data_IF_299575637520
#
_entry.id   IF_299575637520
#
_cell.length_a   1.000
_cell.length_b   1.000
_cell.length_c   1.000
_cell.angle_alpha   90.00
_cell.angle_beta   90.00
_cell.angle_gamma   90.00
#
_symmetry.space_group_name_H-M   'P 1'
#
loop_
_entity.id
_entity.type
_entity.pdbx_description
1 polymer ?
#
# COMPACT_ATOMS: atom_id res chain seq x y z
N UNK A 1 -6.98 -9.42 -4.23
CA UNK A 1 -6.70 -10.15 -5.82
C UNK A 1 -6.34 -8.64 -6.09
N UNK A 2 -7.05 -7.54 -6.92
CA UNK A 2 -6.91 -6.45 -7.54
C UNK A 2 -5.66 -5.65 -6.53
N UNK A 3 -5.68 -5.05 -5.52
CA UNK A 3 -5.35 -4.61 -4.70
C UNK A 3 -3.66 -5.34 -4.65
N UNK A 4 -3.37 -6.08 -4.37
CA UNK A 4 -2.10 -6.92 -4.71
C UNK A 4 -1.46 -6.67 -5.78
N UNK A 5 -1.99 -7.03 -7.16
CA UNK A 5 -1.53 -6.45 -8.22
C UNK A 5 -0.85 -4.62 -8.61
N UNK A 6 -1.48 -4.15 -7.90
CA UNK A 6 -1.30 -2.36 -7.71
C UNK A 6 -0.32 -2.50 -6.72
N UNK A 7 0.61 -3.07 -5.74
CA UNK A 7 1.55 -3.24 -4.75
C UNK A 7 2.60 -4.40 -5.29
N UNK A 8 2.31 -4.66 -6.75
CA UNK A 8 3.60 -5.43 -7.82
C UNK A 8 3.69 -6.61 -6.95
N UNK A 9 2.81 -7.56 -6.04
CA UNK A 9 3.23 -8.92 -5.44
C UNK A 9 1.97 -9.67 -6.35
N UNK A 10 2.03 -11.04 -6.38
CA UNK A 10 1.41 -11.90 -7.13
C UNK A 10 0.16 -12.12 -6.03
N UNK A 11 -1.25 -11.82 -7.22
CA UNK A 11 -2.81 -11.95 -6.78
C UNK A 11 -2.77 -12.95 -5.80
N UNK A 12 -2.51 -13.84 -5.37
CA UNK A 12 -2.81 -14.65 -4.42
C UNK A 12 -2.18 -14.12 -2.67
N UNK A 13 -1.71 -13.41 -2.62
CA UNK A 13 -1.07 -13.11 -1.42
C UNK A 13 -2.23 -11.76 -1.16
N UNK A 14 -3.06 -11.41 -1.84
CA UNK A 14 -3.99 -10.35 -1.55
C UNK A 14 -5.06 -11.00 -0.80
N UNK A 15 -5.30 -12.65 -0.80
CA UNK A 15 -6.12 -13.10 -0.31
C UNK A 15 -5.76 -13.83 1.29
N UNK A 16 -4.64 -14.00 1.14
CA UNK A 16 -4.22 -14.18 2.34
C UNK A 16 -3.88 -13.04 3.49
N UNK A 17 -3.75 -12.41 2.63
CA UNK A 17 -3.87 -10.79 3.78
C UNK A 17 -4.89 -10.58 4.27
N UNK A 18 -6.19 -10.63 3.58
CA UNK A 18 -7.77 -9.87 4.23
C UNK A 18 -8.23 -11.82 4.63
N UNK A 19 -7.92 -12.68 4.42
CA UNK A 19 -8.44 -13.74 5.25
C UNK A 19 -7.78 -13.53 6.55
N UNK A 20 -6.87 -13.87 6.58
CA UNK A 20 -5.85 -13.71 8.10
C UNK A 20 -6.23 -12.12 8.75
N UNK A 21 -6.66 -11.00 8.03
CA UNK A 21 -7.00 -9.67 9.03
C UNK A 21 -8.11 -10.00 9.36
N UNK A 22 -9.58 -10.63 8.34
CA UNK A 22 -10.32 -10.36 9.21
C UNK A 22 -10.57 -11.66 10.48
N UNK A 23 -9.78 -12.81 10.49
CA UNK A 23 -9.76 -13.84 11.38
C UNK A 23 -9.23 -12.80 12.64
N UNK A 24 -7.94 -12.09 12.50
CA UNK A 24 -7.25 -11.96 13.20
C UNK A 24 -8.21 -10.59 14.46
N UNK A 25 -9.14 -9.95 13.50
CA UNK A 25 -10.13 -8.69 13.26
C UNK A 25 -10.93 -9.05 14.12
N UNK A 26 -11.39 -10.58 14.38
CA UNK A 26 -13.06 -11.40 14.80
C UNK A 26 -12.40 -11.87 16.45
N UNK A 27 -11.00 -11.40 16.48
CA UNK A 27 -10.92 -12.14 17.99
C UNK A 27 -10.75 -10.51 18.71
N UNK A 28 -10.24 -9.46 18.30
CA UNK A 28 -9.46 -8.43 18.80
C UNK A 28 -10.26 -7.30 18.57
N UNK A 29 -11.45 -7.17 17.65
CA UNK A 29 -12.36 -6.16 17.21
C UNK A 29 -13.28 -5.90 18.25
N UNK A 30 -13.29 -4.73 18.20
CA UNK A 30 -14.11 -4.07 19.38
C UNK A 30 -16.12 -3.95 18.61
N UNK A 31 -15.79 -3.56 17.57
CA UNK A 31 -17.38 -3.33 16.40
C UNK A 31 -17.39 -4.33 15.27
N UNK A 32 -18.83 -4.79 15.54
CA UNK A 32 -19.67 -5.95 15.21
C UNK A 32 -19.79 -5.41 14.13
N UNK A 33 -20.09 -4.21 13.24
CA UNK A 33 -20.26 -4.22 11.80
C UNK A 33 -19.06 -3.65 10.85
N UNK A 34 -18.14 -3.69 11.09
CA UNK A 34 -16.79 -3.06 10.85
C UNK A 34 -16.14 -4.17 10.08
N UNK A 35 -16.28 -4.65 8.79
CA UNK A 35 -15.40 -5.54 8.14
C UNK A 35 -13.69 -4.77 7.65
N UNK A 36 -12.68 -5.67 8.13
CA UNK A 36 -11.20 -5.06 7.82
C UNK A 36 -10.82 -6.18 6.64
N UNK A 37 -10.27 -5.54 5.69
CA UNK A 37 -8.87 -6.33 4.43
C UNK A 37 -8.31 -4.95 3.96
N UNK A 38 -7.96 -5.34 2.85
CA UNK A 38 -6.95 -4.71 2.00
C UNK A 38 -7.52 -3.77 1.57
N UNK A 39 -6.59 -2.44 1.71
CA UNK A 39 -7.35 -0.51 1.08
C UNK A 39 -6.31 -0.60 0.15
N UNK A 40 -7.36 0.33 -0.95
CA UNK A 40 -6.22 0.55 -1.99
C UNK A 40 -5.18 1.66 -2.27
N UNK A 41 -5.40 2.77 -1.59
CA UNK A 41 -4.14 3.66 -1.05
C UNK A 41 -2.86 3.05 -0.44
N UNK A 42 -3.58 2.09 0.82
CA UNK A 42 -2.32 1.08 1.09
C UNK A 42 -1.40 0.44 0.70
N UNK A 43 -2.18 -0.24 -0.70
CA UNK A 43 -1.69 -0.82 -1.75
C UNK A 43 -0.92 -0.21 -2.59
N UNK A 44 -1.51 0.68 -3.23
CA UNK A 44 -0.47 1.97 -3.69
C UNK A 44 0.63 2.46 -3.30
N UNK A 45 0.53 2.83 -1.80
CA UNK A 45 1.75 3.41 -1.18
C UNK A 45 3.01 2.49 -1.18
N UNK A 46 2.51 0.89 -0.91
CA UNK A 46 3.59 -0.41 -0.58
C UNK A 46 4.17 -0.36 -1.95
N UNK A 47 3.22 -0.24 -2.99
CA UNK A 47 4.11 -0.92 -4.35
C UNK A 47 4.96 0.74 -4.86
N UNK A 48 4.50 1.52 -4.54
CA UNK A 48 5.38 2.97 -4.29
C UNK A 48 7.21 2.54 -3.64
N UNK A 49 6.79 2.75 -2.83
CA UNK A 49 7.95 1.90 -1.40
C UNK A 49 9.35 0.98 -2.11
N UNK A 50 8.14 -0.11 -2.85
CA UNK A 50 8.98 -1.03 -3.66
C UNK A 50 9.48 -0.21 -4.80
N UNK A 51 8.95 0.11 -5.81
CA UNK A 51 9.36 0.60 -6.51
C UNK A 51 10.64 1.30 -6.48
N UNK A 52 10.25 2.14 -5.29
CA UNK A 52 11.95 3.32 -4.87
C UNK A 52 13.15 2.55 -4.91
N UNK A 53 13.13 0.95 -3.88
CA UNK A 53 13.90 0.49 -3.24
C UNK A 53 14.56 -0.72 -4.29
N UNK A 54 13.64 -1.26 -4.85
CA UNK A 54 13.77 -2.38 -6.34
C UNK A 54 13.07 -1.77 -7.05
N UNK A 55 14.04 -0.82 -8.37
CA UNK A 55 13.67 -0.39 -9.66
C UNK A 55 13.57 -1.27 -10.83
N UNK A 56 12.60 -1.91 -11.01
CA UNK A 56 11.97 -2.92 -12.40
C UNK A 56 13.40 -2.71 -13.30
N UNK A 57 13.93 -4.32 -13.68
CA UNK A 57 15.18 -4.38 -14.09
C UNK A 57 14.97 -3.49 -15.33
N UNK A 58 14.36 -3.12 -16.01
CA UNK A 58 13.86 -2.27 -17.37
C UNK A 58 14.68 -0.96 -17.27
N UNK A 59 15.43 -0.76 -16.23
CA UNK A 59 16.04 1.12 -16.00
C UNK A 59 17.16 0.72 -15.95
N UNK A 60 18.06 -0.62 -15.68
CA UNK A 60 19.00 -1.13 -15.41
C UNK A 60 19.99 -0.79 -16.91
N UNK A 61 20.28 0.48 -17.38
CA UNK A 61 21.42 0.75 -18.01
C UNK A 61 22.56 1.20 -17.57
N UNK A 62 23.34 0.51 -17.41
CA UNK A 62 24.52 0.68 -16.87
C UNK A 62 24.96 0.62 -15.39
N UNK A 63 25.43 -0.72 -15.10
CA UNK A 63 26.52 -0.55 -14.25
C UNK A 63 26.52 -0.41 -12.87
N UNK A 64 25.78 -0.30 -12.01
CA UNK A 64 25.49 0.02 -10.83
C UNK A 64 25.35 -1.55 -10.32
N UNK A 65 26.71 -2.16 -8.87
CA UNK A 65 26.26 -3.38 -8.14
C UNK A 65 24.93 -2.90 -7.64
N UNK A 66 24.01 -3.09 -7.49
CA UNK A 66 22.83 -3.11 -6.90
C UNK A 66 23.57 -3.05 -5.40
N UNK A 67 23.61 -2.45 -4.26
CA UNK A 67 23.56 -2.74 -2.99
C UNK A 67 23.12 -3.65 -1.92
N UNK A 68 21.70 -4.10 -2.72
CA UNK A 68 21.41 -4.91 -1.79
C UNK A 68 20.70 -6.49 -3.09
N UNK A 69 21.71 -7.19 -3.49
CA UNK A 69 21.42 -8.26 -4.12
C UNK A 69 20.38 -9.11 -4.10
N UNK A 70 19.48 -9.82 -5.44
CA UNK A 70 18.10 -10.68 -5.24
C UNK A 70 17.23 -10.41 -4.11
N UNK A 71 16.83 -9.21 -3.97
CA UNK A 71 15.61 -9.07 -2.97
C UNK A 71 14.29 -9.50 -3.22
N UNK A 72 13.52 -10.65 -3.23
CA UNK A 72 12.52 -10.90 -3.72
C UNK A 72 11.26 -9.53 -3.25
N UNK A 73 10.41 -9.22 -4.21
CA UNK A 73 9.56 -8.35 -4.08
C UNK A 73 8.63 -8.51 -2.78
N UNK A 74 8.67 -10.27 -2.50
CA UNK A 74 7.71 -10.51 -1.69
C UNK A 74 8.37 -10.40 0.09
N UNK A 75 9.74 -10.59 0.26
CA UNK A 75 10.58 -10.09 1.33
C UNK A 75 10.64 -8.74 1.79
N UNK A 76 10.82 -7.90 0.31
CA UNK A 76 10.79 -6.47 1.21
C UNK A 76 8.99 -6.06 1.38
N UNK A 77 8.40 -6.27 0.82
CA UNK A 77 7.06 -6.41 1.42
C UNK A 77 6.37 -6.95 2.64
N UNK A 78 7.10 -8.12 3.24
CA UNK A 78 6.85 -8.81 4.22
C UNK A 78 7.59 -8.13 5.48
N UNK A 79 8.80 -7.44 5.45
CA UNK A 79 9.16 -6.19 5.83
C UNK A 79 8.79 -5.56 6.47
N UNK A 80 8.16 -4.51 5.30
CA UNK A 80 7.41 -3.61 5.18
C UNK A 80 6.33 -3.63 6.62
N UNK A 81 5.64 -4.23 5.76
CA UNK A 81 4.02 -4.73 6.89
C UNK A 81 4.46 -5.32 8.37
N UNK A 82 5.78 -6.12 8.59
CA UNK A 82 5.94 -6.29 9.64
C UNK A 82 6.46 -4.76 10.74
N UNK A 83 6.65 -3.80 10.34
CA UNK A 83 7.77 -2.47 10.24
C UNK A 83 5.96 -1.72 10.91
N UNK A 84 5.42 -1.90 10.00
CA UNK A 84 4.23 -0.69 9.86
C UNK A 84 3.62 -1.75 10.95
N UNK A 85 3.20 -3.28 11.22
CA UNK A 85 2.40 -3.73 12.01
C UNK A 85 3.17 -3.24 13.49
N UNK A 86 3.89 -3.28 13.85
CA UNK A 86 5.12 -2.83 15.32
C UNK A 86 4.86 -1.57 15.77
N UNK A 87 4.73 -0.63 14.65
CA UNK A 87 4.37 0.72 14.46
C UNK A 87 2.98 0.56 15.01
N UNK A 88 2.20 0.23 14.59
CA UNK A 88 0.26 0.26 14.93
C UNK A 88 0.35 -0.31 15.99
N UNK A 89 0.88 -1.64 16.83
CA UNK A 89 0.73 -1.68 18.30
C UNK A 89 1.04 -1.17 19.26
N UNK A 90 2.79 -0.59 18.63
CA UNK A 90 3.06 1.16 19.70
C UNK A 90 1.91 1.96 19.57
N UNK A 91 1.34 2.22 18.63
CA UNK A 91 0.64 3.48 18.27
C UNK A 91 -0.69 3.10 19.62
N UNK A 92 -1.15 1.92 19.60
CA UNK A 92 -2.06 1.06 20.51
C UNK A 92 -1.80 0.88 21.59
N UNK A 93 -0.78 0.55 21.87
CA UNK A 93 -0.15 0.60 23.81
C UNK A 93 -0.25 2.17 24.10
N UNK A 94 0.51 2.78 23.33
CA UNK A 94 0.27 4.62 23.54
C UNK A 94 -1.03 4.95 24.03
N UNK A 95 -1.72 4.41 23.23
CA UNK A 95 -3.56 4.89 23.39
C UNK A 95 -3.47 6.46 22.51
N UNK A 96 -2.64 6.18 21.60
CA UNK A 96 -2.70 7.13 20.65
C UNK A 96 -3.89 7.50 19.85
N UNK A 97 -5.06 6.62 19.85
CA UNK A 97 -6.11 6.53 19.16
C UNK A 97 -7.01 7.94 19.83
N UNK A 98 -7.12 8.29 21.03
CA UNK A 98 -7.19 10.13 20.60
C UNK A 98 -6.91 11.23 20.25
N UNK A 99 -5.57 10.89 19.42
CA UNK A 99 -5.42 12.45 18.23
C UNK A 99 -6.31 11.84 17.08
N UNK A 100 -6.84 10.49 16.80
CA UNK A 100 -7.71 10.62 15.46
C UNK A 100 -9.10 11.08 16.07
N UNK A 101 -9.51 11.03 17.09
CA UNK A 101 -10.66 12.08 17.54
C UNK A 101 -10.26 13.50 17.19
N UNK A 102 -9.06 14.06 17.25
CA UNK A 102 -8.55 15.14 17.13
C UNK A 102 -8.76 15.83 15.83
N UNK A 103 -9.00 14.86 14.47
CA UNK A 103 -8.98 15.07 13.50
C UNK A 103 -10.41 15.65 12.72
N UNK A 104 -10.19 16.69 12.32
CA UNK A 104 -12.26 17.26 12.09
C UNK A 104 -12.12 16.61 10.51
N UNK A 105 -13.65 16.80 10.47
CA UNK A 105 -14.38 15.92 9.43
C UNK A 105 -13.91 16.47 8.49
N UNK A 106 -13.84 17.56 8.19
CA UNK A 106 -13.73 18.51 6.83
C UNK A 106 -12.55 17.64 6.39
N UNK A 107 -11.36 17.16 7.27
CA UNK A 107 -9.86 16.60 6.63
C UNK A 107 -9.80 14.98 6.38
N UNK A 108 -11.30 14.65 7.16
CA UNK A 108 -10.90 13.09 6.40
C UNK A 108 -11.99 13.22 5.28
N UNK A 109 -12.88 13.94 5.34
CA UNK A 109 -13.57 13.87 4.13
C UNK A 109 -12.97 14.47 2.85
N UNK A 110 -11.98 15.53 3.24
CA UNK A 110 -11.16 15.98 1.99
C UNK A 110 -9.43 14.62 2.06
N UNK A 111 -9.18 14.54 2.98
CA UNK A 111 -8.31 12.85 2.54
C UNK A 111 -9.02 11.90 1.86
N UNK A 112 -9.84 11.57 2.28
CA UNK A 112 -10.72 10.40 1.56
C UNK A 112 -11.07 10.63 0.21
N UNK A 113 -11.43 11.85 -0.09
CA UNK A 113 -11.73 12.58 -1.60
C UNK A 113 -10.94 12.45 -2.33
N UNK A 114 -9.56 12.93 -1.53
CA UNK A 114 -8.42 12.99 -2.53
C UNK A 114 -7.42 11.77 -3.18
N UNK A 115 -7.81 10.91 -1.65
CA UNK A 115 -7.38 9.56 -1.80
C UNK A 115 -8.44 8.75 -3.42
N UNK A 116 -9.59 9.07 -2.54
CA UNK A 116 -10.93 8.48 -4.25
C UNK A 116 -10.29 8.75 -5.60
N UNK A 117 -10.03 10.20 -5.85
CA UNK A 117 -9.54 10.64 -6.61
C UNK A 117 -8.02 9.86 -7.13
N UNK A 118 -6.80 9.90 -6.21
CA UNK A 118 -5.72 9.29 -6.90
C UNK A 118 -5.75 7.84 -7.12
N UNK A 119 -6.35 7.03 -6.03
CA UNK A 119 -6.91 6.12 -6.71
C UNK A 119 -7.69 5.67 -7.96
N UNK A 120 -8.05 6.37 -8.86
CA UNK A 120 -8.98 6.31 -9.67
C UNK A 120 -7.97 6.69 -11.28
N UNK A 121 -7.53 8.16 -10.86
CA UNK A 121 -5.98 7.65 -11.65
C UNK A 121 -5.14 6.57 -11.99
N UNK A 122 -4.59 6.05 -10.93
CA UNK A 122 -3.93 4.73 -10.77
C UNK A 122 -4.75 3.67 -11.22
N UNK A 123 -5.80 3.86 -11.55
CA UNK A 123 -6.64 2.89 -11.90
C UNK A 123 -7.16 2.78 -13.54
N UNK A 124 -6.64 4.26 -14.30
CA UNK A 124 -7.30 4.75 -15.29
C UNK A 124 -5.97 3.75 -15.99
N UNK A 125 -5.14 4.03 -16.22
CA UNK A 125 -4.22 3.02 -17.17
C UNK A 125 -4.62 1.74 -17.13
N UNK A 126 -4.61 0.88 -16.26
CA UNK A 126 -5.40 -0.60 -16.14
C UNK A 126 -6.56 -0.50 -17.18
N UNK A 127 -7.65 0.75 -17.01
CA UNK A 127 -8.53 0.25 -17.71
C UNK A 127 -8.21 1.14 -19.41
N UNK A 128 -7.42 1.60 -19.67
CA UNK A 128 -7.58 2.03 -21.16
C UNK A 128 -6.40 1.26 -21.75
N UNK A 129 -5.57 0.29 -21.54
CA UNK A 129 -5.33 -1.23 -21.48
C UNK A 129 -3.14 -0.90 -22.41
N UNK A 130 -3.28 0.35 -22.47
CA UNK A 130 -1.88 0.79 -22.17
C UNK A 130 -0.50 0.59 -20.89
N UNK A 131 -0.01 -0.28 -21.74
CA UNK A 131 1.40 -0.61 -20.38
C UNK A 131 2.18 0.68 -20.30
N UNK A 132 1.56 1.25 -19.91
CA UNK A 132 2.63 2.50 -19.35
C UNK A 132 3.64 1.98 -18.57
N UNK A 133 5.22 2.84 -17.94
CA UNK A 133 5.71 2.30 -17.20
C UNK A 133 6.09 2.95 -16.04
N UNK A 134 5.74 2.29 -14.98
CA UNK A 134 5.64 3.06 -13.76
C UNK A 134 6.81 3.67 -12.98
N UNK A 135 5.90 5.19 -13.07
CA UNK A 135 7.04 6.52 -12.93
C UNK A 135 6.58 6.83 -11.60
N UNK A 136 7.62 6.80 -10.82
CA UNK A 136 7.20 8.40 -9.11
C UNK A 136 7.97 9.63 -9.09
N UNK A 137 6.73 10.37 -9.18
CA UNK A 137 7.64 11.41 -8.79
C UNK A 137 5.85 12.51 -8.80
N UNK A 138 6.40 13.91 -8.59
CA UNK A 138 5.60 14.92 -8.57
C UNK A 138 4.53 15.37 -9.61
N UNK A 139 4.79 14.83 -10.83
CA UNK A 139 4.72 15.01 -11.59
C UNK A 139 3.59 14.14 -13.24
N UNK A 140 3.08 13.06 -12.40
CA UNK A 140 2.50 12.01 -13.00
C UNK A 140 1.27 12.49 -13.84
N UNK A 141 1.23 13.30 -14.21
CA UNK A 141 0.11 13.77 -15.59
C UNK A 141 0.78 14.66 -16.61
N UNK A 142 1.88 15.07 -16.69
CA UNK A 142 2.82 16.02 -17.61
C UNK A 142 3.79 15.48 -18.34
N UNK A 143 4.29 13.40 -18.02
CA UNK A 143 5.12 12.73 -18.73
C UNK A 143 4.75 11.64 -18.17
#
# INVERSE_FOLDING_TARGET
MAYASLAGVPPVYGMYSSFFASTVYMFFGTARHVSIGVFAVASLMVGACRLRLVPDPEDILANSTSPLGDVTPLELTSALTLVVGVVQLLFGVLRLGFLTTYLSDPLVSGFTTGSAAHVMVSQLNKVIGVKLPRHEGTGMLLL
#
